data_IF_580801838504
#
_entry.id   IF_580801838504
#
_cell.length_a   1.000
_cell.length_b   1.000
_cell.length_c   1.000
_cell.angle_alpha   90.00
_cell.angle_beta   90.00
_cell.angle_gamma   90.00
#
_symmetry.space_group_name_H-M   'P 1'
#
loop_
_entity.id
_entity.type
_entity.pdbx_description
1 polymer ?
#
# COMPACT_ATOMS: atom_id res chain seq x y z
N UNK A 1 5.35 -5.89 -7.48
CA UNK A 1 5.45 -5.94 -5.85
C UNK A 1 6.70 -6.93 -5.49
N UNK A 2 6.66 -6.60 -4.10
CA UNK A 2 7.69 -7.47 -3.16
C UNK A 2 7.01 -8.05 -2.15
N UNK A 3 7.83 -9.52 -1.61
CA UNK A 3 7.77 -9.77 -0.67
C UNK A 3 8.56 -9.93 0.39
N UNK A 4 8.46 -9.33 1.34
CA UNK A 4 9.77 -8.82 2.45
C UNK A 4 9.57 -9.25 3.67
N UNK A 5 8.33 -9.71 3.90
CA UNK A 5 7.98 -10.42 5.51
C UNK A 5 6.82 -10.75 5.21
N UNK A 6 6.45 -11.64 6.23
CA UNK A 6 5.82 -12.60 6.67
C UNK A 6 4.17 -11.96 6.61
N UNK A 7 2.98 -12.57 5.95
CA UNK A 7 1.77 -11.78 6.51
C UNK A 7 1.65 -11.98 7.60
N UNK A 8 0.82 -11.05 8.14
CA UNK A 8 0.37 -10.73 9.26
C UNK A 8 -1.58 -11.19 9.72
N UNK A 9 -1.82 -12.60 9.08
CA UNK A 9 -3.00 -13.09 8.91
C UNK A 9 -3.55 -12.86 10.61
N UNK A 10 -5.08 -12.65 10.69
CA UNK A 10 -5.67 -12.57 12.02
C UNK A 10 -5.54 -14.64 12.53
N UNK A 11 -5.06 -14.94 13.48
CA UNK A 11 -5.16 -16.34 14.25
C UNK A 11 -6.76 -17.01 13.93
N UNK A 12 -7.67 -16.40 13.02
CA UNK A 12 -9.20 -17.12 12.67
C UNK A 12 -9.37 -16.57 11.73
N UNK A 13 -9.68 -17.59 10.53
CA UNK A 13 -10.62 -17.58 8.85
C UNK A 13 -11.76 -17.53 9.42
N UNK A 14 -12.41 -15.69 9.05
CA UNK A 14 -13.16 -15.77 9.64
C UNK A 14 -14.12 -15.92 8.16
N UNK A 15 -13.71 -16.44 7.20
CA UNK A 15 -14.13 -16.53 6.06
C UNK A 15 -14.81 -15.51 4.54
N UNK A 16 -13.74 -14.13 5.56
CA UNK A 16 -13.74 -12.94 4.51
C UNK A 16 -13.75 -12.82 2.70
N UNK A 17 -12.75 -13.89 2.66
CA UNK A 17 -12.01 -14.20 1.09
C UNK A 17 -13.30 -14.98 0.57
N UNK A 18 -14.10 -15.83 0.63
CA UNK A 18 -15.28 -16.48 0.56
C UNK A 18 -16.47 -15.75 0.35
N UNK A 19 -16.51 -14.61 1.14
CA UNK A 19 -17.77 -13.73 1.25
C UNK A 19 -17.51 -12.85 0.03
N UNK A 20 -16.11 -12.88 -0.35
CA UNK A 20 -15.61 -12.09 -1.53
C UNK A 20 -16.30 -12.54 -2.64
N UNK A 21 -15.89 -13.55 -2.76
CA UNK A 21 -15.84 -15.09 -3.85
C UNK A 21 -17.93 -14.52 -3.97
N UNK A 22 -18.53 -15.21 -3.26
CA UNK A 22 -19.54 -14.80 -3.24
C UNK A 22 -21.01 -14.25 -3.50
N UNK A 23 -20.06 -12.54 -2.86
CA UNK A 23 -20.39 -11.66 -3.51
C UNK A 23 -20.65 -11.25 -5.19
N UNK A 24 -19.21 -11.51 -5.72
CA UNK A 24 -19.42 -11.58 -6.93
C UNK A 24 -18.98 -10.58 -7.75
N UNK A 25 -18.55 -9.08 -6.98
CA UNK A 25 -18.78 -7.69 -7.42
C UNK A 25 -17.57 -7.19 -6.83
N UNK A 26 -16.65 -8.18 -5.99
CA UNK A 26 -15.55 -7.34 -5.12
C UNK A 26 -14.61 -7.81 -6.61
N UNK A 27 -13.68 -6.48 -6.82
CA UNK A 27 -12.54 -6.50 -8.02
C UNK A 27 -11.44 -6.94 -7.28
N UNK A 28 -11.04 -6.58 -6.43
CA UNK A 28 -9.92 -6.46 -5.12
C UNK A 28 -10.27 -6.27 -3.52
N UNK A 29 -8.98 -6.42 -2.99
CA UNK A 29 -9.08 -6.27 -1.68
C UNK A 29 -7.69 -6.12 -1.20
N UNK A 30 -7.04 -5.10 -0.71
CA UNK A 30 -6.05 -4.02 -0.76
C UNK A 30 -5.66 -4.05 0.85
N UNK A 31 -4.35 -3.71 1.64
CA UNK A 31 -4.46 -3.97 2.63
C UNK A 31 -2.66 -3.43 2.71
N UNK A 32 -2.68 -2.76 4.62
CA UNK A 32 -1.25 -2.49 5.34
C UNK A 32 -0.82 -3.10 6.22
N UNK A 33 -0.53 -2.47 6.93
CA UNK A 33 -0.30 -3.42 8.29
C UNK A 33 0.97 -3.51 7.80
N UNK A 34 1.19 -4.63 7.24
CA UNK A 34 2.92 -5.36 6.60
C UNK A 34 3.51 -4.38 5.86
N UNK A 35 4.32 -3.38 6.63
CA UNK A 35 5.15 -2.39 5.85
C UNK A 35 5.88 -1.91 4.58
N UNK A 36 6.42 -3.64 4.47
CA UNK A 36 7.55 -3.94 3.60
C UNK A 36 6.79 -4.83 2.49
N UNK A 37 6.05 -4.87 2.39
CA UNK A 37 4.98 -5.75 1.43
C UNK A 37 4.29 -5.07 0.20
N UNK A 38 4.60 -5.28 -0.67
CA UNK A 38 4.00 -4.46 -2.36
C UNK A 38 3.79 -5.32 -3.09
N UNK A 39 3.43 -6.33 -3.36
CA UNK A 39 2.90 -7.26 -4.38
C UNK A 39 1.52 -7.06 -4.54
N UNK A 40 1.16 -7.61 -5.08
CA UNK A 40 -0.13 -7.98 -5.50
C UNK A 40 -0.38 -9.39 -6.58
N UNK A 41 -1.41 -10.00 -6.53
CA UNK A 41 -2.00 -11.29 -6.87
C UNK A 41 -2.59 -11.35 -7.28
N UNK A 42 -3.61 -12.29 -8.09
CA UNK A 42 -5.65 -12.66 -8.75
C UNK A 42 -5.39 -14.28 -7.67
N UNK A 43 -6.33 -14.06 -7.39
CA UNK A 43 -7.17 -15.38 -6.84
C UNK A 43 -8.57 -15.30 -6.82
N UNK A 44 -8.21 -16.12 -7.82
CA UNK A 44 -9.91 -16.28 -8.46
C UNK A 44 -10.58 -15.51 -8.89
N UNK A 45 -10.22 -14.00 -9.51
CA UNK A 45 -10.60 -13.46 -10.31
C UNK A 45 -10.53 -12.31 -8.78
N UNK A 46 -10.22 -12.36 -7.70
CA UNK A 46 -9.84 -11.04 -7.10
C UNK A 46 -8.68 -11.00 -7.13
N UNK A 47 -8.14 -9.65 -7.26
CA UNK A 47 -6.86 -8.69 -6.46
C UNK A 47 -6.90 -8.93 -4.54
N UNK A 48 -5.58 -9.30 -4.70
CA UNK A 48 -5.22 -9.52 -3.71
C UNK A 48 -3.64 -8.84 -3.53
N UNK A 49 -3.26 -7.51 -2.37
CA UNK A 49 -2.84 -6.76 -2.50
C UNK A 49 -2.40 -6.08 -1.45
N UNK A 50 -0.84 -5.47 -1.68
CA UNK A 50 -0.59 -4.80 -0.87
C UNK A 50 -0.31 -3.30 -0.84
N UNK A 51 -0.04 -2.01 -0.22
CA UNK A 51 -0.12 -0.55 -0.09
C UNK A 51 1.33 -0.96 0.55
N UNK A 52 2.56 -0.36 -0.01
CA UNK A 52 3.52 0.21 1.35
C UNK A 52 3.69 1.49 1.91
N UNK A 53 4.02 0.91 3.03
CA UNK A 53 4.06 2.00 4.27
C UNK A 53 4.75 3.59 3.70
N UNK A 54 3.65 4.33 3.77
CA UNK A 54 3.68 5.82 3.12
C UNK A 54 4.76 6.74 3.90
N UNK A 55 4.64 6.32 5.22
CA UNK A 55 4.84 7.27 6.64
C UNK A 55 6.42 6.50 6.53
N UNK A 56 7.40 7.47 7.32
CA UNK A 56 8.93 6.96 7.57
C UNK A 56 9.23 6.69 9.24
N UNK A 57 7.73 6.76 9.87
CA UNK A 57 8.18 6.59 11.47
C UNK A 57 7.52 5.08 12.06
N UNK A 58 7.66 4.57 10.63
CA UNK A 58 7.24 3.10 11.07
C UNK A 58 8.67 2.15 10.82
N UNK A 59 8.36 0.96 11.00
CA UNK A 59 9.15 0.04 10.31
C UNK A 59 9.44 -0.09 8.80
N UNK A 60 10.90 -0.52 8.43
CA UNK A 60 10.74 -0.64 6.89
C UNK A 60 11.84 -1.85 6.76
N UNK A 61 12.92 -1.95 6.01
CA UNK A 61 13.80 -2.93 5.59
C UNK A 61 14.98 -2.80 6.68
N UNK A 62 16.06 -3.34 6.43
CA UNK A 62 16.89 -3.48 7.47
C UNK A 62 18.03 -2.75 6.18
N UNK A 63 18.43 -2.24 7.84
CA UNK A 63 19.89 -1.52 6.79
C UNK A 63 19.67 0.24 6.43
N UNK A 64 20.61 0.50 5.39
CA UNK A 64 20.67 0.95 4.63
C UNK A 64 19.16 1.06 3.71
N UNK A 65 18.93 0.11 3.63
CA UNK A 65 17.37 0.00 2.52
C UNK A 65 16.36 0.45 3.36
N UNK A 66 16.31 0.38 4.81
CA UNK A 66 15.10 0.93 5.55
C UNK A 66 13.60 1.46 4.61
N UNK A 67 14.22 2.77 3.88
CA UNK A 67 13.21 3.58 3.38
C UNK A 67 12.78 2.76 1.65
N UNK A 68 13.45 1.74 1.43
CA UNK A 68 13.61 1.96 -0.35
C UNK A 68 11.98 1.75 -1.12
N UNK A 69 11.18 1.03 0.06
CA UNK A 69 9.80 0.96 -0.32
C UNK A 69 9.07 1.66 0.44
N UNK A 70 9.26 3.03 0.66
CA UNK A 70 8.10 3.71 0.95
C UNK A 70 7.56 4.29 -0.28
N UNK A 71 6.16 4.62 0.21
CA UNK A 71 5.51 4.76 -0.97
C UNK A 71 3.91 4.75 -0.63
N UNK A 72 3.35 4.52 -2.42
CA UNK A 72 1.65 4.68 -2.30
C UNK A 72 1.54 4.02 -3.35
N UNK A 73 0.05 3.19 -3.12
CA UNK A 73 -0.40 2.55 -4.12
C UNK A 73 -1.77 3.46 -4.79
N UNK A 74 -1.60 3.36 -5.83
CA UNK A 74 -2.93 4.26 -6.45
C UNK A 74 -3.19 3.12 -7.74
N UNK A 75 -4.73 3.71 -7.70
CA UNK A 75 -5.91 3.02 -8.06
C UNK A 75 -6.15 3.70 -9.54
N UNK A 76 -5.77 3.00 -10.25
CA UNK A 76 -7.06 4.11 -11.82
C UNK A 76 -8.10 3.50 -12.23
N UNK A 77 -8.90 4.37 -11.62
CA UNK A 77 -10.36 4.56 -12.34
C UNK A 77 -10.79 4.86 -13.44
N UNK A 78 -11.77 4.44 -14.90
CA UNK A 78 -12.26 4.98 -15.90
C UNK A 78 -13.13 5.13 -16.10
N UNK A 79 -14.33 5.85 -16.16
CA UNK A 79 -15.39 5.73 -16.77
C UNK A 79 -15.40 4.94 -17.82
N UNK A 80 -14.98 4.78 -19.15
CA UNK A 80 -14.68 4.27 -20.13
C UNK A 80 -14.53 3.02 -20.21
N UNK A 81 -13.65 2.73 -19.21
CA UNK A 81 -13.15 0.88 -18.98
C UNK A 81 -14.00 0.11 -18.17
N UNK A 82 -14.32 -1.19 -18.85
CA UNK A 82 -15.52 -1.97 -18.28
C UNK A 82 -15.32 -2.73 -16.98
N UNK A 83 -16.07 -1.70 -16.12
CA UNK A 83 -16.24 -2.16 -14.95
C UNK A 83 -15.42 -1.21 -13.72
N UNK A 84 -15.21 -0.05 -14.45
CA UNK A 84 -14.68 1.42 -13.91
C UNK A 84 -13.05 1.15 -12.99
N UNK A 85 -12.51 -0.21 -12.50
CA UNK A 85 -11.50 -0.34 -12.47
C UNK A 85 -10.28 -0.66 -13.27
N UNK A 86 -9.38 -0.14 -13.42
CA UNK A 86 -8.70 -0.47 -14.84
C UNK A 86 -7.65 -0.72 -14.73
N UNK A 87 -6.75 -0.39 -13.42
CA UNK A 87 -5.44 -0.93 -13.06
C UNK A 87 -5.22 -0.61 -11.74
N UNK A 88 -3.86 -1.09 -11.13
CA UNK A 88 -3.45 -0.15 -9.98
C UNK A 88 -1.51 -0.54 -9.86
N UNK A 89 -0.93 0.81 -9.15
CA UNK A 89 0.15 0.94 -9.80
C UNK A 89 0.88 1.64 -8.08
N UNK A 90 2.49 1.05 -7.61
CA UNK A 90 3.06 1.88 -6.61
C UNK A 90 3.61 3.03 -7.42
N UNK A 91 3.46 3.89 -6.65
CA UNK A 91 4.72 5.36 -7.25
C UNK A 91 5.20 5.12 -5.23
N UNK A 92 6.60 5.29 -5.66
CA UNK A 92 7.80 4.77 -4.67
C UNK A 92 7.97 6.50 -4.20
N UNK A 93 8.39 7.12 -2.86
CA UNK A 93 9.04 8.47 -2.54
C UNK A 93 10.13 8.56 -3.52
N UNK A 94 11.13 7.62 -3.46
CA UNK A 94 12.30 8.03 -4.29
C UNK A 94 11.82 8.37 -5.45
N UNK A 95 10.84 8.17 -6.57
CA UNK A 95 10.51 8.59 -7.63
C UNK A 95 9.51 9.82 -7.49
N UNK A 96 9.29 10.62 -6.46
CA UNK A 96 8.91 11.94 -5.90
C UNK A 96 10.13 12.66 -5.52
N UNK A 97 11.34 12.15 -5.63
CA UNK A 97 12.63 12.71 -5.06
C UNK A 97 12.84 13.38 -3.54
N UNK A 98 12.23 12.00 -2.99
CA UNK A 98 12.27 12.28 -1.40
C UNK A 98 13.26 11.46 -0.98
N UNK A 99 14.27 11.91 -0.23
CA UNK A 99 15.48 11.41 0.69
C UNK A 99 14.93 10.31 1.50
N UNK A 100 15.50 9.24 1.04
CA UNK A 100 15.22 7.86 1.28
C UNK A 100 16.60 6.96 2.72
N UNK A 101 17.26 7.92 2.93
CA UNK A 101 18.77 7.71 3.92
C UNK A 101 18.02 7.26 4.89
N UNK A 102 18.84 6.22 5.72
CA UNK A 102 18.34 5.59 6.67
C UNK A 102 18.33 6.47 8.35
N UNK A 103 18.05 7.70 8.28
CA UNK A 103 18.46 7.97 9.46
C UNK A 103 17.32 9.27 9.86
N UNK A 104 17.19 9.68 10.84
CA UNK A 104 16.09 10.87 11.31
C UNK A 104 16.19 11.99 10.68
N UNK A 105 15.33 12.66 9.91
CA UNK A 105 15.19 13.83 9.19
C UNK A 105 13.85 14.41 10.04
N UNK A 106 14.92 15.29 11.44
CA UNK A 106 12.91 16.10 11.97
C UNK A 106 13.29 17.67 10.87
N UNK A 107 12.24 18.11 10.82
CA UNK A 107 12.07 19.27 10.58
C UNK A 107 10.87 20.29 11.46
N UNK A 108 11.31 21.42 11.35
CA UNK A 108 10.46 22.51 12.25
C UNK A 108 9.08 22.16 11.15
N UNK A 109 7.74 21.91 12.29
CA UNK A 109 6.11 21.90 11.57
C UNK A 109 6.02 23.07 11.25
N UNK A 110 5.49 23.49 9.57
CA UNK A 110 5.13 24.32 9.10
C UNK A 110 3.70 24.80 9.82
N UNK A 111 3.60 26.27 10.22
CA UNK A 111 2.01 26.60 10.61
C UNK A 111 1.06 26.31 9.41
N UNK A 112 -0.07 25.97 10.27
CA UNK A 112 -0.99 25.69 9.80
C UNK A 112 -1.54 26.83 8.53
N UNK A 113 -2.27 26.21 7.44
CA UNK A 113 -2.89 27.00 6.71
C UNK A 113 -3.91 27.64 7.32
N UNK A 114 -4.60 28.83 7.32
CA UNK A 114 -5.37 29.43 8.08
C UNK A 114 -6.76 29.06 7.39
N UNK A 115 -7.18 28.42 6.43
CA UNK A 115 -8.29 27.54 5.72
C UNK A 115 -8.29 25.99 6.52
N UNK A 116 -6.89 25.37 7.23
CA UNK A 116 -7.28 24.22 8.07
C UNK A 116 -7.62 24.61 9.57
N UNK A 117 -8.04 25.65 9.89
CA UNK A 117 -8.18 26.62 10.96
C UNK A 117 -9.88 26.16 11.21
#
# INVERSE_FOLDING_TARGET
GERNEDECPGPINSGLFNAFLERGDVRGYFVGHDHVNTYVGNYYGVELGYGPGTGFGAYGLSGAERNRVRGARVFELDENHPGIYKDTRLVFAKDLGIDLTANDQPIVPQPLDPRQL
#
